data_IF_845319735746
#
_entry.id   IF_845319735746
#
_cell.length_a   1.000
_cell.length_b   1.000
_cell.length_c   1.000
_cell.angle_alpha   90.00
_cell.angle_beta   90.00
_cell.angle_gamma   90.00
#
_symmetry.space_group_name_H-M   'P 1'
#
loop_
_entity.id
_entity.type
_entity.pdbx_description
1 polymer ?
#
# COMPACT_ATOMS: atom_id res chain seq x y z
N UNK A 1 -22.70 -13.58 -0.17
CA UNK A 1 -23.25 -12.94 -1.89
C UNK A 1 -22.80 -12.04 -2.03
N UNK A 2 -22.48 -11.51 -3.65
CA UNK A 2 -21.37 -10.37 -4.37
C UNK A 2 -22.37 -9.25 -4.85
N UNK A 3 -21.35 -7.86 -4.69
CA UNK A 3 -21.85 -6.96 -4.93
C UNK A 3 -21.21 -6.87 -6.33
N UNK A 4 -21.75 -6.40 -7.15
CA UNK A 4 -21.31 -5.44 -8.30
C UNK A 4 -20.52 -4.52 -7.82
N UNK A 5 -19.36 -3.57 -8.52
CA UNK A 5 -18.66 -2.88 -7.95
C UNK A 5 -17.95 -2.05 -8.87
N UNK A 6 -17.99 -0.52 -9.44
CA UNK A 6 -16.59 -0.02 -10.01
C UNK A 6 -14.93 -0.22 -10.01
N UNK A 7 -14.56 -0.38 -10.77
CA UNK A 7 -12.92 -0.56 -10.65
C UNK A 7 -12.67 1.07 -10.15
N UNK A 8 -13.26 2.12 -9.62
CA UNK A 8 -12.39 3.50 -9.27
C UNK A 8 -13.24 3.65 -7.65
N UNK A 9 -14.30 2.88 -7.49
CA UNK A 9 -14.66 2.68 -6.27
C UNK A 9 -13.75 1.90 -5.16
N UNK A 10 -13.03 0.97 -6.06
CA UNK A 10 -12.23 -0.33 -5.19
C UNK A 10 -11.50 0.30 -4.95
N UNK A 11 -10.34 1.19 -6.00
CA UNK A 11 -9.25 1.52 -5.82
C UNK A 11 -9.44 2.77 -4.98
N UNK A 12 -10.33 3.26 -4.84
CA UNK A 12 -10.52 4.72 -3.78
C UNK A 12 -11.03 4.15 -2.51
N UNK A 13 -11.67 2.96 -2.12
CA UNK A 13 -11.30 1.94 -0.95
C UNK A 13 -9.86 2.14 -0.45
N UNK A 14 -9.63 1.17 -1.58
CA UNK A 14 -8.07 0.93 -0.97
C UNK A 14 -7.24 1.97 -0.53
N UNK A 15 -7.64 3.42 -0.98
CA UNK A 15 -6.56 4.49 -0.85
C UNK A 15 -7.14 4.93 0.48
N UNK A 16 -8.43 4.63 1.15
CA UNK A 16 -8.50 5.09 1.96
C UNK A 16 -8.08 4.53 3.48
N UNK A 17 -8.40 3.28 3.24
CA UNK A 17 -7.97 2.36 3.78
C UNK A 17 -6.05 2.76 4.20
N UNK A 18 -4.95 3.03 3.21
CA UNK A 18 -3.85 3.93 3.43
C UNK A 18 -4.19 4.90 4.38
N UNK A 19 -5.11 5.75 4.22
CA UNK A 19 -4.99 6.63 4.88
C UNK A 19 -5.53 6.95 6.39
N UNK A 20 -6.58 5.79 6.31
CA UNK A 20 -7.18 5.28 7.79
C UNK A 20 -6.05 4.43 8.85
N UNK A 21 -4.69 3.96 8.47
CA UNK A 21 -3.75 3.50 8.67
C UNK A 21 -2.46 4.09 8.92
N UNK A 22 -2.03 5.46 8.77
CA UNK A 22 -1.51 6.09 8.79
C UNK A 22 -0.53 5.79 7.80
N UNK A 23 -0.66 4.81 6.62
CA UNK A 23 0.69 4.44 5.66
C UNK A 23 1.31 5.98 4.85
N UNK A 24 0.34 6.80 5.05
CA UNK A 24 0.75 7.73 3.75
C UNK A 24 1.98 8.63 4.79
N UNK A 25 1.95 8.65 6.12
CA UNK A 25 3.12 9.10 6.90
C UNK A 25 4.21 8.58 6.65
N UNK A 26 4.40 6.67 6.96
CA UNK A 26 5.07 6.11 6.55
C UNK A 26 5.91 6.55 5.09
N UNK A 27 4.78 6.74 3.89
CA UNK A 27 5.42 7.02 2.80
C UNK A 27 6.42 8.24 2.54
N UNK A 28 6.12 9.04 3.06
CA UNK A 28 6.64 10.27 3.41
C UNK A 28 8.26 10.57 3.62
N UNK A 29 8.03 9.51 4.76
CA UNK A 29 9.73 8.89 5.42
C UNK A 29 10.27 8.40 4.50
N UNK A 30 9.86 7.45 3.45
CA UNK A 30 10.60 6.74 2.96
C UNK A 30 11.15 7.61 1.67
N UNK A 31 10.05 8.28 0.64
CA UNK A 31 10.52 9.19 -0.32
C UNK A 31 11.19 10.46 0.36
N UNK A 32 11.33 10.97 1.52
CA UNK A 32 12.01 11.97 1.94
C UNK A 32 13.61 11.14 1.78
N UNK A 33 13.56 9.95 2.13
CA UNK A 33 14.94 9.54 2.52
C UNK A 33 15.33 8.86 1.00
N UNK A 34 15.15 8.62 -0.30
CA UNK A 34 15.20 8.77 -1.40
C UNK A 34 14.87 7.33 -1.63
N UNK A 35 13.88 6.78 -0.86
CA UNK A 35 13.12 5.21 -1.48
C UNK A 35 12.09 5.70 -1.82
N UNK A 36 11.61 4.71 -2.86
CA UNK A 36 10.27 4.59 -3.80
C UNK A 36 9.69 3.49 -4.29
N UNK A 37 8.74 3.02 -3.80
CA UNK A 37 7.73 1.92 -3.97
C UNK A 37 7.89 2.18 -5.85
N UNK A 38 7.43 2.84 -6.26
CA UNK A 38 7.45 3.60 -7.35
C UNK A 38 8.13 4.04 -8.36
N UNK A 39 9.40 4.03 -7.83
CA UNK A 39 10.97 3.96 -8.45
C UNK A 39 10.67 3.42 -10.30
N UNK A 40 10.87 3.97 -10.96
CA UNK A 40 10.77 3.67 -12.16
C UNK A 40 9.57 3.25 -12.69
N UNK A 41 8.92 3.76 -12.27
CA UNK A 41 7.19 3.80 -12.83
C UNK A 41 6.88 4.58 -13.80
N UNK A 42 6.20 3.90 -14.95
CA UNK A 42 6.09 4.96 -15.97
C UNK A 42 4.87 6.44 -16.20
N UNK A 43 4.82 5.67 -15.00
CA UNK A 43 3.41 6.77 -14.28
C UNK A 43 3.39 7.91 -13.43
N UNK A 44 4.87 7.53 -12.69
CA UNK A 44 5.70 8.66 -11.89
C UNK A 44 5.69 9.52 -12.33
N UNK A 45 5.47 10.97 -11.74
CA UNK A 45 6.03 12.27 -12.83
C UNK A 45 7.49 12.91 -11.36
N UNK A 46 8.26 13.36 -11.54
CA UNK A 46 8.96 14.08 -10.77
C UNK A 46 7.91 15.23 -9.77
N UNK A 47 7.91 15.53 -8.75
CA UNK A 47 8.17 16.60 -8.17
C UNK A 47 6.03 16.70 -8.37
N UNK A 48 5.49 16.00 -9.10
CA UNK A 48 4.57 15.78 -8.99
C UNK A 48 3.24 14.53 -8.46
N UNK A 49 3.96 13.51 -8.53
CA UNK A 49 3.76 12.23 -7.71
C UNK A 49 2.82 11.31 -8.81
N UNK A 50 2.45 10.19 -8.52
CA UNK A 50 1.86 9.26 -9.46
C UNK A 50 0.46 9.88 -10.54
N UNK A 51 0.44 9.83 -11.44
CA UNK A 51 -0.61 10.83 -12.55
C UNK A 51 -1.68 9.10 -12.95
N UNK A 52 -1.75 7.73 -12.45
CA UNK A 52 -2.19 6.68 -12.71
C UNK A 52 -2.40 5.61 -11.52
N UNK A 53 -2.61 5.98 -10.43
CA UNK A 53 -2.70 4.91 -9.11
C UNK A 53 -4.14 4.17 -9.73
N UNK A 54 -3.73 2.82 -10.01
CA UNK A 54 -4.54 1.85 -10.66
C UNK A 54 -4.72 0.74 -9.43
N UNK A 55 -5.27 -0.23 -9.70
CA UNK A 55 -5.95 -1.48 -9.05
C UNK A 55 -4.35 -2.26 -8.42
N UNK A 56 -3.54 -2.62 -9.51
CA UNK A 56 -2.28 -2.99 -9.19
C UNK A 56 -1.45 -2.66 -8.17
N UNK A 57 -1.39 -0.70 -8.58
CA UNK A 57 -0.43 0.00 -7.35
C UNK A 57 -1.36 0.09 -6.34
N UNK A 58 -2.73 -0.20 -5.93
CA UNK A 58 -3.20 0.00 -5.20
C UNK A 58 -3.34 -1.27 -4.23
N UNK A 59 -3.60 -2.19 -4.29
CA UNK A 59 -3.06 -3.58 -4.15
C UNK A 59 -2.07 -4.11 -3.23
N UNK A 60 -0.55 -3.39 -4.48
CA UNK A 60 0.56 -4.15 -3.54
C UNK A 60 1.11 -3.40 -2.76
N UNK A 61 1.50 -3.92 -1.87
CA UNK A 61 2.78 -3.38 -0.67
C UNK A 61 3.62 -3.83 -1.35
N UNK A 62 3.99 -2.33 -0.78
CA UNK A 62 5.74 -2.59 -0.50
C UNK A 62 5.94 -3.04 1.08
N UNK A 63 7.23 -3.84 1.01
CA UNK A 63 7.81 -4.23 2.56
C UNK A 63 7.41 -4.07 3.97
N UNK A 64 7.96 -2.58 3.83
CA UNK A 64 7.02 -1.54 5.03
C UNK A 64 6.05 -1.44 5.60
N UNK A 65 5.16 -1.26 4.09
CA UNK A 65 3.84 -1.54 4.22
C UNK A 65 3.51 -2.77 4.71
N UNK A 66 3.66 -3.70 3.79
CA UNK A 66 2.88 -5.17 4.73
C UNK A 66 3.51 -5.16 6.09
N UNK A 67 4.79 -4.98 6.26
CA UNK A 67 4.79 -4.98 8.06
C UNK A 67 4.31 -4.21 8.66
N UNK A 68 3.87 -2.88 8.25
CA UNK A 68 2.69 -2.06 9.09
C UNK A 68 1.32 -2.73 8.86
N UNK A 69 0.81 -3.93 7.79
CA UNK A 69 -0.37 -4.30 7.81
C UNK A 69 -0.62 -5.33 8.82
N UNK A 70 0.80 -6.16 8.82
CA UNK A 70 0.88 -7.10 9.44
C UNK A 70 0.57 -7.43 11.28
N UNK A 71 1.48 -5.80 11.74
CA UNK A 71 1.49 -5.33 13.03
C UNK A 71 0.08 -4.81 13.53
N UNK A 72 -0.65 -4.45 12.86
CA UNK A 72 -1.98 -3.87 13.24
C UNK A 72 -3.33 -5.47 13.01
N UNK A 73 -2.66 -6.18 12.48
CA UNK A 73 -3.20 -7.80 11.79
C UNK A 73 -4.60 -7.66 10.54
N UNK A 74 -4.11 -6.98 9.71
CA UNK A 74 -4.91 -6.34 8.86
C UNK A 74 -4.16 -6.72 6.83
N UNK A 75 -3.32 -7.34 7.39
CA UNK A 75 -2.38 -7.97 6.20
C UNK A 75 -3.11 -8.89 5.73
N UNK A 76 -3.82 -10.24 6.23
CA UNK A 76 -4.42 -11.36 5.93
C UNK A 76 -6.04 -10.75 5.18
N UNK A 77 -6.59 -9.84 5.59
CA UNK A 77 -7.74 -9.31 5.59
C UNK A 77 -7.56 -8.56 3.96
N UNK A 78 -6.19 -7.75 3.79
CA UNK A 78 -6.03 -6.56 2.79
C UNK A 78 -5.89 -7.88 1.00
N UNK A 79 -4.82 -8.99 1.87
CA UNK A 79 -4.77 -9.97 0.71
C UNK A 79 -5.94 -10.57 0.52
N UNK A 80 -6.88 -10.37 1.44
CA UNK A 80 -8.00 -11.96 0.59
C UNK A 80 -9.07 -10.66 -0.23
N UNK A 81 -9.13 -9.48 0.43
CA UNK A 81 -9.81 -8.52 -0.40
C UNK A 81 -9.36 -8.30 -2.04
N UNK A 82 -7.83 -7.95 -1.93
CA UNK A 82 -7.12 -7.78 -3.38
C UNK A 82 -7.33 -8.95 -4.24
N UNK A 83 -7.19 -10.47 -3.58
CA UNK A 83 -7.05 -12.50 -4.35
C UNK A 83 -8.76 -11.91 -5.13
N UNK A 84 -9.89 -11.07 -5.15
CA UNK A 84 -11.09 -11.22 -5.30
C UNK A 84 -10.91 -10.23 -6.74
N UNK A 85 -9.81 -9.52 -6.70
CA UNK A 85 -10.58 -8.44 -8.00
C UNK A 85 -9.12 -8.86 -8.87
N UNK A 86 -9.87 -9.29 -10.33
CA UNK A 86 -8.73 -9.95 -11.40
C UNK A 86 -8.47 -8.87 -11.96
N UNK A 87 -6.87 -9.47 -12.90
CA UNK A 87 -6.69 -8.12 -13.32
C UNK A 87 -5.54 -7.36 -12.92
N UNK A 88 -4.99 -7.32 -12.06
CA UNK A 88 -4.38 -7.38 -11.32
C UNK A 88 -2.90 -7.67 -11.51
N UNK A 89 -1.48 -6.87 -12.18
CA UNK A 89 -0.49 -7.53 -12.40
C UNK A 89 0.62 -6.55 -11.82
N UNK A 90 1.86 -6.63 -11.38
CA UNK A 90 2.37 -5.99 -11.04
C UNK A 90 3.50 -4.88 -12.43
N UNK A 91 2.77 -3.59 -12.18
CA UNK A 91 2.59 -2.14 -12.53
C UNK A 91 1.91 -2.20 -13.27
N UNK A 92 0.57 -3.34 -13.72
CA UNK A 92 0.14 -2.92 -14.88
C UNK A 92 -1.53 -3.50 -14.44
N UNK A 93 -2.03 -3.22 -14.93
CA UNK A 93 -3.80 -2.99 -14.43
C UNK A 93 -4.62 -3.18 -15.84
N UNK A 94 -5.09 -4.51 -15.55
CA UNK A 94 -6.03 -4.96 -17.22
C UNK A 94 -7.54 -4.92 -15.97
N UNK A 95 -7.68 -5.01 -14.93
CA UNK A 95 -9.18 -4.98 -14.49
C UNK A 95 -10.26 -4.44 -15.05
N UNK A 96 -11.56 -4.99 -15.15
CA UNK A 96 -12.42 -5.01 -15.83
C UNK A 96 -12.91 -3.13 -15.10
N UNK A 97 -13.57 -2.39 -15.88
CA UNK A 97 -14.53 -1.33 -15.11
C UNK A 97 -15.16 -2.07 -13.91
N UNK A 98 -16.00 -2.96 -13.95
CA UNK A 98 -16.87 -3.58 -12.86
C UNK A 98 -16.53 -4.65 -12.42
N UNK A 99 -15.91 -5.01 -10.96
CA UNK A 99 -16.00 -6.29 -10.32
C UNK A 99 -16.79 -6.41 -9.71
N UNK A 100 -17.02 -8.34 -9.11
CA UNK A 100 -17.71 -8.57 -8.17
C UNK A 100 -16.54 -8.48 -6.95
N UNK A 101 -16.83 -8.10 -5.90
CA UNK A 101 -16.65 -8.51 -4.80
C UNK A 101 -17.72 -8.75 -3.48
N UNK A 102 -16.93 -9.69 -2.18
CA UNK A 102 -17.96 -10.32 -1.23
C UNK A 102 -18.31 -9.02 -0.67
N UNK A 103 -17.24 -8.11 0.10
CA UNK A 103 -17.59 -7.64 0.65
C UNK A 103 -16.31 -6.03 0.98
N UNK A 104 -16.19 -4.92 1.00
CA UNK A 104 -15.28 -4.07 1.69
C UNK A 104 -14.49 -4.47 2.61
N UNK A 105 -13.51 -4.33 3.04
CA UNK A 105 -12.63 -4.14 4.24
C UNK A 105 -13.19 -3.28 5.22
N UNK A 106 -13.75 -3.22 6.17
CA UNK A 106 -14.20 -2.51 7.64
C UNK A 106 -13.31 -1.26 7.73
N UNK A 107 -13.37 -0.01 7.81
CA UNK A 107 -12.81 1.16 7.92
C UNK A 107 -12.50 1.54 9.07
N UNK A 108 -14.10 1.36 9.81
CA UNK A 108 -14.46 2.29 11.03
C UNK A 108 -13.69 1.82 12.03
N UNK A 109 -13.38 0.93 12.12
CA UNK A 109 -12.17 0.34 13.09
C UNK A 109 -10.54 0.64 12.96
N UNK A 110 -10.19 0.94 11.68
CA UNK A 110 -8.69 1.59 11.72
C UNK A 110 -8.50 2.30 12.20
N UNK A 111 -7.23 2.69 12.89
CA UNK A 111 -6.38 3.76 13.51
C UNK A 111 -4.59 4.28 13.07
N UNK A 112 -4.80 5.38 12.98
CA UNK A 112 -3.53 5.82 12.05
C UNK A 112 -2.42 6.15 13.13
N UNK A 113 -2.93 5.98 14.04
CA UNK A 113 -1.34 6.00 15.52
C UNK A 113 -0.33 5.02 14.59
N UNK A 114 -0.71 3.57 14.84
CA UNK A 114 0.53 2.62 14.41
C UNK A 114 1.24 3.56 13.24
N UNK A 115 0.66 3.76 12.09
CA UNK A 115 1.22 4.60 11.33
C UNK A 115 2.11 5.38 11.45
N UNK A 116 1.75 6.17 12.13
CA UNK A 116 2.32 7.51 12.80
C UNK A 116 3.66 7.26 13.77
N UNK A 117 3.51 6.11 14.32
CA UNK A 117 4.37 5.23 15.49
C UNK A 117 5.48 5.05 14.90
N UNK A 118 5.03 4.16 13.86
CA UNK A 118 5.87 3.24 12.57
C UNK A 118 6.76 4.70 12.41
N UNK A 119 6.24 5.77 11.25
CA UNK A 119 6.64 7.17 10.73
C UNK A 119 7.91 7.45 11.50
N UNK A 120 7.83 8.04 12.76
CA UNK A 120 8.48 8.69 13.73
C UNK A 120 9.75 7.30 13.78
N UNK A 121 9.38 5.74 14.71
CA UNK A 121 10.34 5.17 14.48
C UNK A 121 11.69 5.11 13.10
N UNK A 122 10.85 4.89 11.93
CA UNK A 122 11.41 4.98 10.41
C UNK A 122 12.36 7.03 10.51
N UNK A 123 11.72 7.38 10.85
CA UNK A 123 12.21 8.58 11.02
C UNK A 123 13.98 8.54 11.95
N UNK A 124 13.80 8.01 13.05
CA UNK A 124 15.04 8.37 13.96
C UNK A 124 15.83 7.33 13.36
N UNK A 125 15.60 6.07 12.97
CA UNK A 125 16.31 4.87 11.95
C UNK A 125 17.06 5.78 10.93
N UNK A 126 16.26 6.50 10.23
CA UNK A 126 17.30 7.50 9.08
C UNK A 126 18.45 8.76 9.63
N UNK A 127 17.80 8.95 10.71
CA UNK A 127 18.82 9.70 11.47
C UNK A 127 20.09 9.67 12.18
N UNK A 128 20.10 7.58 12.30
CA UNK A 128 21.26 6.99 13.23
C UNK A 128 21.77 6.82 11.58
N UNK A 129 21.54 6.85 10.21
CA UNK A 129 21.98 6.76 9.20
C UNK A 129 21.95 5.10 8.46
N UNK A 130 20.67 4.69 9.09
CA UNK A 130 19.96 3.54 8.28
C UNK A 130 19.33 3.79 7.16
N UNK A 131 19.87 2.19 6.05
CA UNK A 131 19.45 2.37 5.29
C UNK A 131 18.16 2.20 4.52
N UNK A 132 17.15 2.87 4.63
CA UNK A 132 15.73 2.31 4.29
C UNK A 132 15.31 1.40 2.81
N UNK A 133 16.06 1.70 2.37
CA UNK A 133 16.17 0.66 1.15
C UNK A 133 16.86 -0.66 1.60
N UNK A 134 17.60 -0.93 2.05
CA UNK A 134 18.20 -2.31 2.73
C UNK A 134 16.72 -2.77 4.12
N UNK A 135 16.39 -1.69 4.77
CA UNK A 135 15.15 -2.41 5.40
C UNK A 135 14.36 -2.06 4.75
N UNK A 136 13.46 -1.92 3.39
CA UNK A 136 12.99 -2.15 2.25
C UNK A 136 12.72 -3.72 1.86
N UNK A 137 14.01 -4.03 1.37
CA UNK A 137 14.64 -5.32 0.76
C UNK A 137 14.27 -6.55 1.45
N UNK A 138 15.00 -5.83 3.29
CA UNK A 138 14.67 -7.37 4.31
C UNK A 138 13.57 -7.40 4.63
N UNK A 139 12.31 -6.52 4.40
CA UNK A 139 10.99 -6.88 4.78
C UNK A 139 10.27 -7.37 3.65
N UNK A 140 10.71 -7.15 2.33
CA UNK A 140 9.82 -7.44 1.61
C UNK A 140 10.24 -9.24 1.32
N UNK A 141 10.99 -9.55 1.84
CA UNK A 141 11.47 -11.21 1.19
C UNK A 141 11.10 -11.90 2.78
N UNK A 142 10.42 -11.42 4.26
CA UNK A 142 9.64 -11.83 5.01
C UNK A 142 8.07 -11.33 4.92
N UNK A 143 7.93 -10.47 4.13
CA UNK A 143 6.31 -10.06 4.46
C UNK A 143 5.82 -10.26 2.59
N UNK A 144 6.69 -10.20 1.46
CA UNK A 144 6.09 -9.95 0.13
C UNK A 144 6.02 -11.52 0.00
N UNK A 145 4.54 -11.55 -0.80
CA UNK A 145 4.11 -12.71 -1.77
C UNK A 145 4.28 -13.19 -3.06
N UNK A 146 5.37 -11.89 -3.16
CA UNK A 146 5.61 -12.11 -4.66
C UNK A 146 7.40 -11.28 -4.54
#
# INVERSE_FOLDING_TARGET
MSIEVKKEVIIQHGVEIFHSVGAHHVCDICIKSGNSCCFSCQHLQDEVGCQKRNTACTAWLCGIQSFLFDQIGLLNEWNRFWSEIPGQMFRRDSTPDKVWIKSFIDTEKLDSREGELLAERLKTYVQEGGDIGELECHLSKTYSKY
#
